data_IF_089062285689
#
_entry.id   IF_089062285689
#
_cell.length_a   1.000
_cell.length_b   1.000
_cell.length_c   1.000
_cell.angle_alpha   90.00
_cell.angle_beta   90.00
_cell.angle_gamma   90.00
#
_symmetry.space_group_name_H-M   'P 1'
#
loop_
_entity.id
_entity.type
_entity.pdbx_description
1 polymer ?
#
# COMPACT_ATOMS: atom_id res chain seq x y z
N UNK A 1 -3.70 12.26 9.80
CA UNK A 1 -2.81 10.94 10.29
C UNK A 1 -2.16 10.11 10.26
N UNK A 2 -1.56 9.89 11.25
CA UNK A 2 0.02 9.03 11.67
C UNK A 2 0.27 7.96 10.30
N UNK A 3 -0.29 7.80 9.50
CA UNK A 3 -0.97 6.40 9.06
C UNK A 3 0.84 5.40 8.34
N UNK A 4 2.02 6.27 8.08
CA UNK A 4 3.48 5.75 8.08
C UNK A 4 3.79 4.92 9.84
N UNK A 5 3.62 6.03 10.82
CA UNK A 5 3.68 5.46 11.69
C UNK A 5 2.84 4.24 12.64
N UNK A 6 1.91 3.35 11.47
CA UNK A 6 0.68 2.13 12.30
C UNK A 6 1.03 1.24 11.39
N UNK A 7 1.38 1.95 10.29
CA UNK A 7 1.02 0.44 9.02
C UNK A 7 2.43 -0.88 9.94
N UNK A 8 3.31 -0.15 10.09
CA UNK A 8 4.17 -1.63 10.09
C UNK A 8 3.69 -2.50 11.47
N UNK A 9 3.39 -2.23 12.38
CA UNK A 9 2.47 -2.91 13.89
C UNK A 9 1.27 -3.19 13.41
N UNK A 10 0.35 -2.66 12.61
CA UNK A 10 -0.61 -3.25 12.26
C UNK A 10 -1.20 -4.34 10.97
N UNK A 11 -0.32 -3.98 10.16
CA UNK A 11 -0.51 -4.91 8.79
C UNK A 11 1.49 -5.73 8.37
N UNK A 12 2.58 -4.59 8.13
CA UNK A 12 3.62 -5.75 7.69
C UNK A 12 4.20 -6.76 8.74
N UNK A 13 3.79 -6.22 10.20
CA UNK A 13 3.98 -7.24 11.27
C UNK A 13 2.93 -8.42 10.95
N UNK A 14 1.79 -8.64 10.92
CA UNK A 14 1.01 -9.94 10.17
C UNK A 14 2.09 -10.85 8.73
N UNK A 15 1.65 -9.64 7.91
CA UNK A 15 2.31 -9.96 6.66
C UNK A 15 3.74 -11.04 6.58
N UNK A 16 4.60 -10.38 7.36
CA UNK A 16 5.71 -11.02 7.57
C UNK A 16 5.48 -12.58 8.58
N UNK A 17 4.33 -12.73 9.38
CA UNK A 17 3.95 -13.81 9.97
C UNK A 17 2.91 -14.44 9.01
N UNK A 18 2.45 -14.00 7.68
CA UNK A 18 1.74 -14.81 6.70
C UNK A 18 3.01 -15.40 5.68
N UNK A 19 4.13 -14.77 5.46
CA UNK A 19 4.84 -15.33 4.52
C UNK A 19 5.94 -16.26 5.58
N UNK A 20 6.34 -16.02 6.40
CA UNK A 20 7.21 -17.32 7.24
C UNK A 20 5.83 -18.38 7.34
N UNK A 21 4.72 -18.42 6.72
CA UNK A 21 3.72 -19.80 7.10
C UNK A 21 3.45 -20.12 6.27
N UNK A 22 3.69 -19.55 4.70
CA UNK A 22 3.37 -19.83 3.67
C UNK A 22 1.74 -19.79 3.43
N UNK A 23 1.08 -18.81 3.92
CA UNK A 23 -0.40 -18.56 4.06
C UNK A 23 -0.82 -17.29 3.21
N UNK A 24 -1.97 -17.04 2.96
CA UNK A 24 -2.38 -16.42 1.92
C UNK A 24 -2.93 -15.38 3.17
N UNK A 25 -2.40 -13.76 2.55
CA UNK A 25 -2.93 -12.71 3.68
C UNK A 25 -3.68 -11.40 2.11
N UNK A 26 -4.31 -11.65 1.37
CA UNK A 26 -4.53 -10.72 0.37
C UNK A 26 -5.41 -9.28 0.85
N UNK A 27 -6.33 -9.25 2.12
CA UNK A 27 -6.34 -8.68 2.59
C UNK A 27 -6.06 -7.42 3.74
N UNK A 28 -4.54 -8.09 3.73
CA UNK A 28 -3.46 -7.43 4.46
C UNK A 28 -2.91 -6.06 3.34
N UNK A 29 -2.12 -7.46 1.80
CA UNK A 29 -2.49 -6.86 0.63
C UNK A 29 -3.39 -5.02 0.50
N UNK A 30 -4.00 -5.89 0.65
CA UNK A 30 -5.12 -4.66 0.26
C UNK A 30 -4.97 -2.81 1.08
N UNK A 31 -5.05 -3.68 2.01
CA UNK A 31 -4.61 -2.85 3.17
C UNK A 31 -3.38 -1.79 2.83
N UNK A 32 -2.96 -2.28 2.61
CA UNK A 32 -0.98 -1.65 2.34
C UNK A 32 -1.65 -1.01 1.45
N UNK A 33 -1.99 -1.11 -0.06
CA UNK A 33 -2.68 -0.88 -1.31
C UNK A 33 -3.32 0.33 -1.12
N UNK A 34 -4.35 0.28 0.11
CA UNK A 34 -5.13 1.20 0.14
C UNK A 34 -4.50 2.36 1.00
N UNK A 35 -3.67 2.09 1.69
CA UNK A 35 -3.08 3.42 2.40
C UNK A 35 -2.01 3.75 1.17
N UNK A 36 -1.21 3.40 0.50
CA UNK A 36 -1.03 4.08 -0.68
C UNK A 36 -1.48 4.81 -1.63
N UNK A 37 -2.74 4.57 -1.94
CA UNK A 37 -4.14 4.99 -2.51
C UNK A 37 -4.38 6.21 -1.75
N UNK A 38 -4.49 6.33 -0.34
CA UNK A 38 -4.59 7.23 0.18
C UNK A 38 -3.75 8.27 0.12
N UNK A 39 -2.28 7.86 0.23
CA UNK A 39 -1.26 9.10 0.43
C UNK A 39 -0.76 9.57 -0.61
N UNK A 40 -1.50 8.76 -2.09
CA UNK A 40 -1.40 9.39 -2.99
C UNK A 40 -2.28 10.91 -3.45
N UNK A 41 -2.77 11.17 -2.29
CA UNK A 41 -3.25 12.41 -2.24
C UNK A 41 -4.88 12.64 -3.19
N UNK A 42 -5.57 12.12 -3.42
CA UNK A 42 -6.42 12.08 -4.72
C UNK A 42 -7.58 11.36 -4.53
N UNK A 43 -8.59 11.11 -4.36
CA UNK A 43 -9.72 9.64 -4.13
C UNK A 43 -10.48 9.22 -5.09
N UNK A 44 -11.66 8.19 -5.19
CA UNK A 44 -11.78 7.60 -6.33
C UNK A 44 -13.01 8.62 -6.79
N UNK A 45 -13.08 10.27 -6.71
CA UNK A 45 -13.92 10.71 -7.62
C UNK A 45 -12.82 12.05 -8.15
N UNK A 46 -11.80 11.91 -7.84
CA UNK A 46 -10.72 12.76 -8.28
C UNK A 46 -10.84 14.24 -7.64
N UNK A 47 -10.76 13.98 -5.95
CA UNK A 47 -10.84 15.08 -5.12
C UNK A 47 -9.87 14.69 -4.49
N UNK A 48 -9.07 16.05 -4.51
CA UNK A 48 -7.64 15.98 -3.63
C UNK A 48 -8.29 15.75 -2.07
N UNK A 49 -6.80 14.94 -1.53
CA UNK A 49 -7.43 14.51 0.22
C UNK A 49 -6.29 15.43 0.86
N UNK A 50 -6.31 15.97 1.98
CA UNK A 50 -5.73 16.51 2.56
C UNK A 50 -4.55 14.92 3.52
N UNK A 51 -3.43 14.84 3.38
CA UNK A 51 -2.56 14.05 3.63
C UNK A 51 -1.79 14.25 4.85
N UNK A 52 -2.47 13.99 6.21
CA UNK A 52 -1.87 14.40 7.71
C UNK A 52 -0.93 13.75 8.34
N UNK A 53 -0.12 12.96 8.18
CA UNK A 53 1.20 12.40 8.04
C UNK A 53 2.62 12.78 8.02
N UNK A 54 3.38 12.61 9.46
CA UNK A 54 4.55 13.03 9.45
C UNK A 54 5.28 12.60 8.48
N UNK A 55 5.10 12.30 7.69
CA UNK A 55 6.19 11.69 6.20
C UNK A 55 5.46 12.32 4.96
N UNK A 56 4.33 13.20 5.36
CA UNK A 56 3.65 13.76 4.17
C UNK A 56 4.45 14.05 3.16
N UNK A 57 5.51 15.15 3.34
CA UNK A 57 6.44 16.27 2.81
C UNK A 57 7.33 15.29 1.79
N UNK A 58 7.88 13.62 1.94
CA UNK A 58 8.39 12.70 1.27
C UNK A 58 7.42 11.49 0.62
N UNK A 59 6.23 11.50 0.85
CA UNK A 59 5.17 10.98 0.31
C UNK A 59 5.12 11.59 -0.92
N UNK A 60 4.24 13.06 -0.79
CA UNK A 60 4.13 13.85 -1.68
C UNK A 60 5.18 14.35 -2.43
N UNK A 61 6.56 14.28 -2.54
CA UNK A 61 7.85 14.03 -3.26
C UNK A 61 7.46 12.44 -4.15
N UNK A 62 7.58 11.51 -3.62
CA UNK A 62 7.95 9.96 -4.19
C UNK A 62 6.29 10.09 -5.63
N UNK A 63 5.20 10.64 -4.82
CA UNK A 63 4.12 10.66 -5.75
C UNK A 63 4.04 11.36 -6.73
N UNK A 64 4.70 12.28 -6.71
CA UNK A 64 4.55 13.77 -7.44
C UNK A 64 6.07 13.21 -8.85
N UNK A 65 6.63 12.64 -8.72
CA UNK A 65 7.91 11.47 -8.92
C UNK A 65 7.68 10.33 -9.98
N UNK A 66 6.13 10.22 -9.49
CA UNK A 66 6.07 8.74 -10.07
C UNK A 66 4.54 8.63 -10.88
N UNK A 67 4.45 8.02 -11.99
CA UNK A 67 3.41 7.21 -12.80
C UNK A 67 2.35 6.81 -11.93
N UNK A 68 1.81 6.19 -12.55
CA UNK A 68 0.53 5.26 -11.54
C UNK A 68 1.28 3.88 -11.25
N UNK A 69 1.93 3.33 -12.78
CA UNK A 69 2.96 2.24 -12.93
C UNK A 69 3.60 1.83 -11.91
N UNK A 70 4.51 3.20 -11.47
CA UNK A 70 5.12 3.33 -10.96
C UNK A 70 4.94 3.63 -9.29
N UNK A 71 4.17 3.84 -8.92
CA UNK A 71 3.36 4.17 -7.49
C UNK A 71 3.81 3.54 -6.41
N UNK A 72 3.70 2.21 -6.49
CA UNK A 72 4.09 1.11 -5.61
C UNK A 72 5.48 1.17 -5.48
N UNK A 73 6.24 0.74 -6.30
CA UNK A 73 7.73 0.67 -5.89
C UNK A 73 8.49 2.05 -5.70
N UNK A 74 7.75 3.39 -6.24
CA UNK A 74 8.45 4.45 -5.34
C UNK A 74 8.02 4.76 -4.27
N UNK A 75 6.38 4.47 -3.11
CA UNK A 75 6.27 4.24 -2.46
C UNK A 75 7.20 3.18 -1.13
N UNK A 76 7.32 2.26 -1.92
CA UNK A 76 7.91 0.67 -1.49
C UNK A 76 9.28 1.45 -1.12
N UNK A 77 10.26 1.94 -1.77
CA UNK A 77 11.16 2.99 -1.17
C UNK A 77 11.55 3.49 0.15
N UNK A 78 10.49 3.96 1.25
CA UNK A 78 10.36 4.34 2.17
C UNK A 78 10.62 3.23 3.24
N UNK A 79 12.07 3.18 3.33
CA UNK A 79 12.40 2.02 4.21
C UNK A 79 12.43 2.00 5.62
N UNK A 80 11.87 3.21 6.07
CA UNK A 80 11.21 3.54 7.26
C UNK A 80 10.20 3.27 8.11
N UNK A 81 9.53 2.97 6.78
CA UNK A 81 8.25 1.89 6.55
C UNK A 81 8.13 0.51 6.66
N UNK A 82 8.77 -0.01 5.31
CA UNK A 82 8.28 -1.30 4.57
C UNK A 82 9.93 -2.13 5.18
N UNK A 83 11.26 -0.84 5.41
CA UNK A 83 12.31 -2.40 5.88
C UNK A 83 12.67 -3.22 4.55
N UNK A 84 14.19 -3.16 4.62
CA UNK A 84 14.74 -4.01 3.64
C UNK A 84 14.40 -5.54 3.71
N UNK A 85 13.75 -6.17 4.38
CA UNK A 85 13.60 -7.37 4.41
C UNK A 85 12.26 -8.00 3.66
N UNK A 86 11.09 -6.70 3.37
CA UNK A 86 9.97 -6.74 2.87
C UNK A 86 10.06 -6.45 1.26
N UNK A 87 10.84 -5.77 1.26
CA UNK A 87 10.84 -5.22 -0.01
C UNK A 87 11.93 -6.01 -1.02
N UNK A 88 12.70 -7.03 -0.44
CA UNK A 88 13.59 -7.98 -1.24
C UNK A 88 12.48 -9.19 -1.19
N UNK A 89 11.40 -9.35 -0.99
CA UNK A 89 10.82 -10.43 -0.97
C UNK A 89 9.46 -9.88 -2.04
N UNK A 90 9.74 -11.18 -3.20
CA UNK A 90 8.58 -10.78 -4.12
C UNK A 90 7.63 -10.83 -4.13
N UNK A 91 7.11 -12.19 -3.19
CA UNK A 91 5.69 -12.86 -2.56
C UNK A 91 4.86 -11.16 -2.10
N UNK A 92 6.05 -10.32 -0.95
CA UNK A 92 5.42 -9.07 -0.76
C UNK A 92 4.72 -7.68 -1.73
N UNK A 93 5.92 -7.80 -2.69
CA UNK A 93 6.30 -6.66 -3.80
C UNK A 93 4.91 -7.28 -4.75
N UNK A 94 4.55 -8.40 -5.20
CA UNK A 94 3.80 -8.61 -6.03
C UNK A 94 2.14 -8.70 -5.63
N UNK A 95 2.36 -9.28 -4.28
CA UNK A 95 0.67 -8.96 -3.22
C UNK A 95 0.71 -7.54 -3.47
N UNK A 96 1.10 -6.57 -2.89
CA UNK A 96 0.56 -4.98 -3.04
C UNK A 96 0.67 -4.63 -4.46
N UNK A 97 1.60 -4.77 -5.26
CA UNK A 97 1.44 -4.81 -6.73
C UNK A 97 -0.04 -5.19 -7.64
N UNK A 98 -0.78 -6.40 -7.07
CA UNK A 98 -1.83 -6.60 -7.67
C UNK A 98 -3.07 -6.24 -7.48
N UNK A 99 -2.91 -5.77 -5.32
CA UNK A 99 -3.70 -5.07 -4.73
C UNK A 99 -4.00 -3.57 -5.07
N UNK A 100 -2.90 -3.17 -5.54
CA UNK A 100 -3.15 -1.55 -5.98
C UNK A 100 -3.79 -1.84 -7.23
N UNK A 101 -3.22 -2.97 -8.07
CA UNK A 101 -4.10 -2.47 -9.38
C UNK A 101 -5.37 -3.08 -9.12
N UNK A 102 -6.09 -3.83 -8.43
CA UNK A 102 -7.44 -3.76 -8.47
C UNK A 102 -7.90 -2.62 -7.61
N UNK A 103 -7.32 -1.89 -6.94
CA UNK A 103 -8.04 -0.85 -6.38
C UNK A 103 -8.05 0.38 -7.59
N UNK A 104 -6.98 0.35 -8.42
CA UNK A 104 -6.90 1.48 -9.19
C UNK A 104 -8.05 1.05 -10.18
N UNK A 105 -8.28 -0.43 -10.91
CA UNK A 105 -9.18 -0.58 -11.95
C UNK A 105 -10.29 -0.58 -11.50
N UNK A 106 -11.23 -0.80 -10.17
CA UNK A 106 -12.31 -1.19 -9.88
C UNK A 106 -12.72 -0.34 -9.05
N UNK A 107 -11.93 0.64 -8.61
CA UNK A 107 -11.94 1.57 -6.80
C UNK A 107 -12.29 0.48 -5.60
N UNK A 108 -12.07 1.20 -4.53
CA UNK A 108 -11.77 0.67 -3.20
C UNK A 108 -12.54 -0.22 -2.78
N UNK A 109 -14.14 -0.09 -3.47
CA UNK A 109 -15.40 -0.76 -2.61
C UNK A 109 -15.46 -1.96 -2.97
N UNK A 110 -15.31 -2.11 -4.39
CA UNK A 110 -15.36 -3.32 -5.57
C UNK A 110 -14.15 -4.30 -5.00
N UNK A 111 -12.68 -3.79 -4.85
CA UNK A 111 -11.65 -4.80 -4.67
C UNK A 111 -11.67 -5.33 -3.55
N UNK A 112 -12.38 -4.40 -2.49
CA UNK A 112 -12.59 -5.07 -1.22
C UNK A 112 -13.49 -6.48 -1.49
N UNK A 113 -14.57 -6.13 -2.07
CA UNK A 113 -15.30 -7.31 -2.26
C UNK A 113 -15.12 -8.55 -3.02
N UNK A 114 -14.16 -8.19 -4.09
CA UNK A 114 -13.71 -9.33 -4.94
C UNK A 114 -12.33 -9.87 -4.29
N UNK A 115 -11.69 -9.15 -3.33
CA UNK A 115 -10.54 -9.94 -2.13
C UNK A 115 -11.12 -10.90 -1.40
N UNK A 116 -12.64 -10.63 -0.89
CA UNK A 116 -13.46 -11.65 -0.03
C UNK A 116 -13.92 -12.91 -0.35
N UNK A 117 -13.88 -12.77 -2.27
CA UNK A 117 -14.46 -14.11 -2.69
C UNK A 117 -13.24 -14.96 -3.36
N UNK A 118 -11.93 -14.45 -3.05
CA UNK A 118 -10.96 -15.04 -4.16
C UNK A 118 -10.58 -16.35 -2.80
#
# INVERSE_FOLDING_TARGET
MDGSQKLPQRMLEGIRVHLARQSEWPLLALGVAGWMRYVSGVDDSGAAIDIRDPLSEKIADLVKQSTESERVSALLSLREIFATDLVQNPQFVAGIQQAWQRIAQYGAHQAVIDTLKS
#
